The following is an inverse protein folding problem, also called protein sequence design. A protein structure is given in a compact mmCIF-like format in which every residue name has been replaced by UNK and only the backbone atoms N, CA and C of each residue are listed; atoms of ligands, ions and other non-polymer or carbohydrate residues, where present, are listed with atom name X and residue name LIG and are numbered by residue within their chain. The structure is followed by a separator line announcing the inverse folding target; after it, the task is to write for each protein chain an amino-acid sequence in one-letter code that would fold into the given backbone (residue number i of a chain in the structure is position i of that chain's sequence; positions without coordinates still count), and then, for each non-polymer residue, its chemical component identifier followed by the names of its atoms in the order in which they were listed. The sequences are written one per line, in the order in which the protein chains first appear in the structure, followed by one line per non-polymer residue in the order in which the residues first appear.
data_IF_392922024496
#
_entry.id   IF_392922024496
#
_cell.length_a   1.000
_cell.length_b   1.000
_cell.length_c   1.000
_cell.angle_alpha   90.00
_cell.angle_beta   90.00
_cell.angle_gamma   90.00
#
_symmetry.space_group_name_H-M   'P 1'
#
loop_
_entity.id
_entity.type
_entity.pdbx_description
1 polymer ?
#
# COMPACT_ATOMS: atom_id res chain seq x y z
N UNK A 1 5.07 -19.56 -1.42
CA UNK A 1 4.87 -18.19 -2.16
C UNK A 1 6.37 -17.74 -1.79
N UNK A 2 7.23 -18.05 -0.54
CA UNK A 2 8.30 -17.71 -0.16
C UNK A 2 9.39 -17.65 -1.06
N UNK A 3 9.32 -19.22 -2.20
CA UNK A 3 10.35 -19.86 -2.56
C UNK A 3 10.26 -18.79 -4.36
N UNK A 4 8.87 -18.19 -4.53
CA UNK A 4 8.75 -17.34 -5.00
C UNK A 4 9.34 -16.08 -5.19
N UNK A 5 9.59 -15.59 -4.00
CA UNK A 5 10.00 -14.14 -3.08
C UNK A 5 11.17 -14.48 -3.39
N UNK A 6 11.88 -15.19 -3.31
CA UNK A 6 13.33 -15.27 -3.65
C UNK A 6 13.83 -15.83 -4.86
N UNK A 7 13.16 -15.88 -5.98
CA UNK A 7 13.55 -16.20 -7.16
C UNK A 7 14.17 -15.25 -8.16
N UNK A 8 15.25 -14.93 -8.42
CA UNK A 8 15.75 -14.32 -9.53
C UNK A 8 14.25 -14.31 -10.89
N UNK A 9 14.88 -13.22 -11.77
CA UNK A 9 13.98 -12.81 -13.07
C UNK A 9 13.68 -13.93 -13.58
N UNK A 10 14.46 -14.95 -14.19
CA UNK A 10 14.77 -15.66 -15.05
C UNK A 10 14.10 -16.83 -14.17
N UNK A 11 14.28 -17.34 -13.46
CA UNK A 11 14.00 -18.53 -12.49
C UNK A 11 12.49 -18.37 -12.40
N UNK A 12 11.65 -17.16 -11.83
CA UNK A 12 10.74 -17.17 -11.77
C UNK A 12 10.09 -16.71 -13.34
N UNK A 13 10.57 -16.45 -14.13
CA UNK A 13 9.55 -16.79 -15.75
C UNK A 13 9.43 -18.07 -16.10
N UNK A 14 10.42 -19.00 -15.67
CA UNK A 14 10.34 -20.03 -15.72
C UNK A 14 8.98 -20.83 -14.85
N UNK A 15 8.77 -21.09 -14.04
CA UNK A 15 7.33 -21.17 -13.00
C UNK A 15 6.23 -21.05 -13.75
N UNK A 16 6.42 -20.11 -14.52
CA UNK A 16 4.90 -19.45 -15.36
C UNK A 16 4.63 -20.33 -16.76
N UNK A 17 6.18 -20.08 -17.47
CA UNK A 17 5.93 -20.41 -18.91
C UNK A 17 5.61 -22.12 -19.39
N UNK A 18 4.33 -21.94 -19.92
CA UNK A 18 3.68 -23.12 -20.78
C UNK A 18 3.01 -23.81 -19.37
N UNK A 19 2.65 -23.12 -18.19
CA UNK A 19 1.90 -23.29 -17.49
C UNK A 19 0.23 -22.77 -17.24
N UNK A 20 -0.95 -23.44 -17.85
CA UNK A 20 -1.98 -23.07 -17.60
C UNK A 20 -2.66 -22.16 -16.20
N UNK A 21 -2.29 -23.02 -15.40
CA UNK A 21 -2.65 -22.28 -13.94
C UNK A 21 -1.23 -22.66 -12.77
N UNK A 22 -1.10 -21.67 -11.92
CA UNK A 22 -0.19 -21.68 -10.93
C UNK A 22 -0.66 -21.46 -9.45
N UNK A 23 -0.65 -22.55 -8.39
CA UNK A 23 -1.24 -22.07 -7.63
C UNK A 23 0.12 -21.60 -6.39
N UNK A 24 -0.09 -20.62 -5.50
CA UNK A 24 0.89 -19.85 -4.31
C UNK A 24 0.25 -20.18 -3.66
N UNK A 25 0.61 -20.23 -2.27
CA UNK A 25 0.08 -20.77 -1.17
C UNK A 25 1.18 -19.97 -0.23
N UNK A 26 0.47 -19.15 0.57
CA UNK A 26 0.42 -17.91 1.44
C UNK A 26 0.25 -18.48 2.70
N UNK A 27 1.25 -18.23 4.30
CA UNK A 27 0.16 -19.17 5.32
C UNK A 27 0.40 -18.15 6.73
N UNK A 28 0.38 -16.73 6.57
CA UNK A 28 1.02 -15.38 7.13
C UNK A 28 0.45 -15.05 7.97
N UNK A 29 -1.18 -15.51 8.07
CA UNK A 29 -2.23 -14.99 9.18
C UNK A 29 -2.52 -16.20 10.06
N UNK A 30 -2.45 -17.59 9.88
CA UNK A 30 -2.84 -18.75 10.57
C UNK A 30 -1.42 -19.03 11.23
N UNK A 31 -0.18 -18.80 10.46
CA UNK A 31 0.96 -19.23 11.05
C UNK A 31 1.57 -18.27 12.70
N UNK A 32 0.49 -17.34 12.40
CA UNK A 32 0.58 -16.55 13.90
C UNK A 32 -0.70 -16.78 14.48
N UNK A 33 -1.69 -16.62 14.10
CA UNK A 33 -3.06 -16.59 14.38
C UNK A 33 -3.26 -17.88 15.61
N UNK A 34 -2.80 -18.93 14.99
CA UNK A 34 -2.58 -20.55 16.06
C UNK A 34 -1.87 -20.85 16.94
N UNK A 35 -0.85 -19.77 17.15
CA UNK A 35 0.58 -19.44 18.05
C UNK A 35 -0.29 -18.46 19.13
N UNK A 36 -0.32 -19.04 20.45
CA UNK A 36 -1.13 -18.15 21.91
C UNK A 36 0.26 -17.23 22.39
N UNK A 37 1.11 -17.20 21.48
CA UNK A 37 2.01 -16.33 21.67
C UNK A 37 2.21 -14.99 20.86
N UNK A 38 1.45 -15.27 19.71
CA UNK A 38 1.14 -14.28 18.53
C UNK A 38 -0.48 -13.96 17.87
N UNK A 39 -1.14 -14.72 18.76
CA UNK A 39 -2.91 -14.40 18.42
C UNK A 39 -3.20 -13.34 18.01
N UNK A 40 -2.62 -12.60 18.65
CA UNK A 40 -2.79 -11.36 19.33
C UNK A 40 -2.34 -10.22 18.24
N UNK A 41 -1.36 -10.34 17.64
CA UNK A 41 -0.97 -10.22 16.24
C UNK A 41 -1.42 -10.23 14.96
N UNK A 42 -2.37 -10.94 14.73
CA UNK A 42 -3.29 -11.43 13.83
C UNK A 42 -3.81 -10.00 12.41
N UNK A 43 -4.35 -9.21 13.32
CA UNK A 43 -4.12 -8.06 12.38
C UNK A 43 -2.85 -7.25 11.19
N UNK A 44 -2.23 -7.25 12.27
CA UNK A 44 -0.82 -6.94 11.60
C UNK A 44 -0.71 -7.90 10.38
N UNK A 45 -0.75 -9.00 11.11
CA UNK A 45 -0.74 -10.24 10.05
C UNK A 45 -1.75 -10.20 8.70
N UNK A 46 -2.95 -10.03 8.53
CA UNK A 46 -3.79 -9.38 7.55
C UNK A 46 -3.20 -8.15 7.12
N UNK A 47 -3.09 -6.92 7.22
CA UNK A 47 -2.25 -6.33 7.02
C UNK A 47 -0.79 -6.51 5.99
N UNK A 48 0.07 -7.15 6.80
CA UNK A 48 1.05 -7.53 6.43
C UNK A 48 1.48 -9.07 4.73
N UNK A 49 -0.37 -9.71 4.77
CA UNK A 49 -0.10 -10.63 4.10
C UNK A 49 -0.90 -10.28 3.01
N UNK A 50 -1.82 -8.93 3.04
CA UNK A 50 -2.07 -8.02 1.68
C UNK A 50 -1.19 -7.11 0.93
N UNK A 51 -0.17 -6.90 1.80
CA UNK A 51 1.17 -5.82 1.17
C UNK A 51 1.94 -7.09 0.62
N UNK A 52 2.23 -8.50 1.02
CA UNK A 52 2.95 -9.38 0.66
C UNK A 52 2.28 -9.63 -0.97
N UNK A 53 0.83 -10.30 -0.94
CA UNK A 53 0.07 -10.43 -2.21
C UNK A 53 0.39 -9.95 -3.11
N UNK A 54 0.02 -8.07 -2.54
CA UNK A 54 0.28 -7.33 -3.40
C UNK A 54 1.48 -6.86 -4.09
N UNK A 55 2.40 -6.98 -3.38
CA UNK A 55 3.92 -6.93 -4.09
C UNK A 55 4.11 -7.96 -4.88
N UNK A 56 3.53 -9.75 -4.61
CA UNK A 56 3.99 -10.71 -4.86
C UNK A 56 3.75 -10.15 -6.85
N UNK A 57 2.23 -9.54 -6.69
CA UNK A 57 1.38 -9.85 -7.93
C UNK A 57 2.01 -8.71 -8.67
N UNK A 58 2.38 -7.80 -8.51
CA UNK A 58 2.86 -6.76 -8.92
C UNK A 58 4.71 -7.34 -9.45
N UNK A 59 5.48 -8.19 -8.54
CA UNK A 59 6.68 -9.00 -9.06
C UNK A 59 6.16 -9.75 -10.01
N UNK A 60 5.24 -10.17 -10.46
CA UNK A 60 4.71 -11.61 -11.15
C UNK A 60 4.65 -10.95 -12.53
N UNK A 61 3.34 -9.79 -12.25
CA UNK A 61 3.14 -9.38 -13.64
C UNK A 61 4.82 -8.60 -14.46
N UNK A 62 5.23 -8.08 -13.52
CA UNK A 62 6.91 -7.18 -14.06
C UNK A 62 7.69 -7.93 -14.54
N UNK A 63 7.72 -9.45 -13.84
CA UNK A 63 9.32 -10.38 -14.53
C UNK A 63 8.76 -11.20 -14.92
N UNK A 64 7.34 -11.67 -14.40
CA UNK A 64 7.18 -13.37 -15.38
C UNK A 64 5.94 -13.30 -16.06
N UNK A 65 5.45 -11.87 -16.69
CA UNK A 65 4.97 -11.56 -17.84
C UNK A 65 3.28 -12.56 -17.82
N UNK A 66 3.06 -12.72 -16.59
CA UNK A 66 1.62 -12.68 -15.90
C UNK A 66 1.24 -11.81 -15.79
N UNK A 67 -0.26 -11.50 -16.07
CA UNK A 67 -1.78 -10.61 -15.66
C UNK A 67 -2.69 -10.80 -14.89
N UNK A 68 -3.45 -11.89 -15.17
CA UNK A 68 -4.46 -12.62 -14.49
C UNK A 68 -3.95 -13.39 -13.59
N UNK A 69 -4.72 -12.56 -12.04
CA UNK A 69 -4.70 -13.56 -11.07
C UNK A 69 -5.78 -13.78 -10.00
N UNK A 70 -5.98 -14.62 -9.46
CA UNK A 70 -7.35 -15.34 -8.64
C UNK A 70 -6.55 -15.09 -7.13
N UNK A 71 -7.03 -14.62 -6.51
CA UNK A 71 -6.71 -14.27 -4.85
C UNK A 71 -8.23 -14.56 -3.94
N UNK A 72 -7.74 -16.10 -2.97
CA UNK A 72 -9.09 -16.01 -2.06
C UNK A 72 -8.32 -17.25 -1.03
N UNK A 73 -8.83 -17.11 -0.06
CA UNK A 73 -8.70 -17.99 1.17
C UNK A 73 -9.50 -19.38 0.77
N UNK A 74 -9.23 -20.21 1.55
CA UNK A 74 -9.75 -21.62 2.05
C UNK A 74 -10.87 -20.96 3.25
N UNK A 75 -10.07 -20.37 3.96
CA UNK A 75 -11.45 -19.88 5.06
C UNK A 75 -11.33 -18.65 5.35
N UNK A 76 -11.87 -18.09 6.66
CA UNK A 76 -11.68 -16.82 7.03
C UNK A 76 -11.40 -17.14 8.45
N UNK A 77 -11.87 -16.26 9.39
CA UNK A 77 -11.42 -16.42 11.24
C UNK A 77 -12.42 -15.74 12.00
N UNK A 78 -12.64 -16.27 12.86
CA UNK A 78 -12.92 -15.27 14.23
C UNK A 78 -12.11 -14.94 15.43
N UNK A 79 -11.75 -13.57 15.23
CA UNK A 79 -10.68 -13.38 16.49
C UNK A 79 -11.70 -12.70 17.94
N UNK A 80 -11.39 -13.04 18.90
CA UNK A 80 -12.07 -11.96 20.14
C UNK A 80 -10.71 -11.57 20.80
N UNK A 81 -11.21 -10.60 21.46
CA UNK A 81 -9.91 -9.92 22.33
C UNK A 81 -10.16 -10.06 23.76
N UNK A 82 -10.97 -10.23 23.70
CA UNK A 82 -11.35 -10.96 25.04
C UNK A 82 -11.09 -12.69 25.68
N UNK A 83 -10.41 -13.00 26.49
CA UNK A 83 -10.02 -14.37 26.96
C UNK A 83 -11.41 -15.21 27.02
N UNK A 84 -11.42 -16.20 26.10
CA UNK A 84 -12.69 -17.31 25.99
C UNK A 84 -12.93 -17.77 27.41
N UNK A 85 -14.42 -17.50 27.75
CA UNK A 85 -14.43 -17.96 29.42
C UNK A 85 -14.71 -19.48 28.81
N UNK A 86 -14.86 -20.38 30.21
CA UNK A 86 -15.08 -21.76 29.91
C UNK A 86 -16.70 -21.89 29.47
N UNK A 87 -17.77 -20.62 30.19
CA UNK A 87 -18.81 -20.99 30.10
C UNK A 87 -19.18 -20.99 28.14
N UNK A 88 -18.25 -20.37 27.50
CA UNK A 88 -17.95 -20.21 25.98
C UNK A 88 -17.56 -21.38 24.93
N UNK A 89 -17.14 -22.80 26.12
CA UNK A 89 -16.75 -23.95 25.75
C UNK A 89 -17.50 -24.63 25.83
N UNK A 90 -17.71 -25.91 24.46
CA UNK A 90 -18.59 -26.79 24.11
C UNK A 90 -17.49 -28.04 24.46
N UNK A 91 -17.54 -28.64 25.95
CA UNK A 91 -17.35 -30.03 26.55
C UNK A 91 -18.06 -30.96 25.42
N UNK A 92 -16.78 -31.87 24.85
CA UNK A 92 -17.21 -33.06 24.18
C UNK A 92 -16.53 -34.36 24.37
N UNK A 93 -17.52 -35.37 24.30
CA UNK A 93 -17.25 -36.73 24.49
C UNK A 93 -16.46 -37.55 23.03
N UNK A 94 -15.06 -37.04 22.81
CA UNK A 94 -15.13 -37.51 21.38
C UNK A 94 -13.65 -38.95 21.53
N UNK A 95 -13.50 -39.63 20.89
CA UNK A 95 -12.88 -40.80 20.65
C UNK A 95 -11.83 -40.65 20.72
N UNK A 96 -10.96 -41.37 21.02
CA UNK A 96 -9.10 -41.39 20.84
C UNK A 96 -8.66 -40.76 19.84
N UNK A 97 -9.17 -41.12 18.47
CA UNK A 97 -9.28 -40.64 17.27
C UNK A 97 -10.04 -40.17 16.52
N UNK A 98 -10.50 -38.70 17.20
CA UNK A 98 -11.03 -38.01 16.55
C UNK A 98 -10.21 -36.96 16.57
N UNK A 99 -10.04 -36.19 14.97
CA UNK A 99 -9.61 -35.37 14.85
C UNK A 99 -10.34 -33.69 15.34
N UNK A 100 -9.93 -33.32 16.51
CA UNK A 100 -10.32 -32.05 17.36
C UNK A 100 -9.44 -31.06 17.11
N UNK A 101 -10.44 -30.22 16.85
CA UNK A 101 -9.62 -28.84 16.95
C UNK A 101 -11.29 -27.58 17.70
N UNK A 102 -10.76 -26.46 17.74
CA UNK A 102 -11.46 -25.36 18.34
C UNK A 102 -13.05 -25.07 17.60
N UNK A 103 -13.00 -25.34 17.01
CA UNK A 103 -14.10 -24.94 15.22
C UNK A 103 -14.75 -26.26 15.14
N UNK A 104 -14.28 -27.63 14.98
CA UNK A 104 -14.74 -28.25 14.45
C UNK A 104 -13.91 -30.07 14.88
N UNK A 105 -15.02 -31.02 15.03
CA UNK A 105 -14.20 -32.27 15.32
C UNK A 105 -14.37 -33.32 14.23
N UNK A 106 -13.83 -34.00 14.12
CA UNK A 106 -13.87 -35.19 13.02
C UNK A 106 -13.64 -36.17 13.62
N UNK A 107 -14.88 -37.18 13.68
CA UNK A 107 -14.71 -38.33 14.42
C UNK A 107 -15.72 -39.54 13.79
N UNK A 108 -15.79 -40.74 14.09
CA UNK A 108 -16.53 -41.72 13.84
C UNK A 108 -17.88 -42.00 13.96
N UNK A 109 -18.63 -41.22 14.95
CA UNK A 109 -19.83 -41.11 15.33
C UNK A 109 -20.15 -39.38 15.12
N UNK A 110 -21.58 -39.10 14.57
CA UNK A 110 -21.91 -37.55 15.01
C UNK A 110 -22.04 -37.41 16.87
N UNK A 111 -21.94 -36.30 16.45
CA UNK A 111 -21.99 -35.65 18.54
C UNK A 111 -23.63 -34.70 17.93
N UNK A 112 -24.47 -35.02 19.25
CA UNK A 112 -25.52 -34.72 19.61
C UNK A 112 -25.60 -33.57 20.97
N UNK A 113 -25.31 -32.66 20.62
CA UNK A 113 -25.71 -32.16 21.79
C UNK A 113 -25.82 -30.51 21.41
N UNK A 114 -26.77 -29.82 22.74
CA UNK A 114 -26.74 -28.29 22.17
C UNK A 114 -25.82 -26.99 21.50
N UNK A 115 -26.28 -27.14 20.62
CA UNK A 115 -25.21 -25.85 19.91
C UNK A 115 -24.04 -26.32 19.06
N UNK A 116 -24.43 -27.77 18.63
CA UNK A 116 -23.50 -28.65 17.80
C UNK A 116 -24.32 -28.62 16.58
N UNK A 117 -23.75 -28.59 15.45
CA UNK A 117 -24.21 -29.31 13.95
C UNK A 117 -23.64 -30.40 13.63
N UNK A 118 -23.76 -31.82 13.13
CA UNK A 118 -23.28 -32.74 12.80
C UNK A 118 -23.32 -32.99 11.46
N UNK A 119 -22.16 -33.49 10.62
CA UNK A 119 -22.90 -33.60 9.25
C UNK A 119 -21.99 -34.78 8.84
N UNK A 120 -22.90 -35.99 7.91
CA UNK A 120 -21.94 -36.67 7.08
C UNK A 120 -20.78 -36.62 6.32
N UNK A 121 -19.87 -36.66 6.19
CA UNK A 121 -18.46 -36.43 5.37
C UNK A 121 -18.98 -36.91 3.89
N UNK A 122 -19.22 -38.30 3.77
CA UNK A 122 -19.67 -39.28 2.89
C UNK A 122 -21.02 -38.27 2.06
N UNK A 123 -21.78 -37.80 2.64
CA UNK A 123 -23.30 -36.95 1.85
C UNK A 123 -22.77 -35.99 1.32
N UNK A 124 -21.68 -35.00 1.90
CA UNK A 124 -20.95 -33.88 2.29
C UNK A 124 -19.74 -33.63 0.36
N UNK A 125 -18.90 -34.81 0.50
CA UNK A 125 -18.35 -34.90 -0.22
C UNK A 125 -18.24 -35.33 -1.65
N UNK A 126 -19.43 -36.29 -1.32
CA UNK A 126 -19.78 -37.31 -2.32
C UNK A 126 -18.92 -38.55 -2.19
N UNK A 127 -18.27 -39.26 -1.46
CA UNK A 127 -17.15 -40.51 -1.15
C UNK A 127 -17.72 -41.20 -0.42
N UNK A 128 -17.10 -42.48 -0.11
CA UNK A 128 -17.18 -43.44 0.66
C UNK A 128 -16.01 -42.92 2.48
N UNK A 129 -16.31 -41.45 3.08
CA UNK A 129 -15.86 -41.45 4.22
C UNK A 129 -16.85 -41.87 5.31
N UNK A 130 -16.73 -42.54 6.03
CA UNK A 130 -18.15 -43.04 6.76
C UNK A 130 -17.91 -42.00 8.34
N UNK A 131 -16.95 -40.69 8.45
CA UNK A 131 -16.74 -39.78 9.47
C UNK A 131 -17.92 -38.58 9.06
N UNK A 132 -18.06 -37.88 10.66
CA UNK A 132 -19.47 -37.20 10.42
C UNK A 132 -17.85 -35.85 10.85
N UNK A 133 -18.47 -34.40 10.84
CA UNK A 133 -17.51 -33.48 11.01
C UNK A 133 -18.80 -32.69 11.59
N UNK A 134 -18.19 -32.35 13.14
CA UNK A 134 -19.00 -31.71 13.84
C UNK A 134 -18.72 -30.47 14.39
N UNK A 135 -19.71 -29.23 13.86
CA UNK A 135 -19.10 -27.83 14.46
C UNK A 135 -20.07 -26.89 15.31
N UNK A 136 -19.66 -26.32 15.98
CA UNK A 136 -19.76 -25.24 17.28
C UNK A 136 -21.32 -24.19 16.02
N UNK A 137 -22.49 -24.17 16.38
CA UNK A 137 -23.37 -23.32 15.62
C UNK A 137 -23.43 -22.08 16.08
N UNK A 138 -22.92 -21.66 16.81
CA UNK A 138 -22.41 -20.43 17.38
C UNK A 138 -20.82 -20.17 17.33
N UNK A 139 -20.75 -18.51 18.08
CA UNK A 139 -19.12 -18.32 18.38
C UNK A 139 -18.67 -19.09 19.65
N UNK A 140 -19.31 -20.50 20.27
CA UNK A 140 -18.62 -20.85 21.14
C UNK A 140 -17.86 -21.93 20.74
N UNK A 141 -17.03 -22.52 21.13
CA UNK A 141 -15.33 -23.46 20.84
C UNK A 141 -15.54 -24.59 21.22
N UNK A 142 -15.19 -25.68 20.65
CA UNK A 142 -14.74 -26.97 21.63
C UNK A 142 -13.79 -26.95 22.74
N UNK A 143 -13.97 -27.22 24.31
CA UNK A 143 -13.09 -27.30 24.56
C UNK A 143 -11.53 -28.07 24.81
N UNK A 144 -10.35 -27.56 23.81
CA UNK A 144 -9.21 -28.17 23.53
C UNK A 144 -7.79 -27.19 24.09
N UNK A 145 -7.26 -28.63 24.68
CA UNK A 145 -5.72 -28.25 25.71
C UNK A 145 -5.01 -27.62 24.42
N UNK A 146 -4.06 -26.70 25.10
CA UNK A 146 -2.96 -25.48 24.86
C UNK A 146 -3.58 -24.68 23.71
N UNK A 147 -2.55 -24.07 22.58
CA UNK A 147 -2.85 -23.59 21.52
C UNK A 147 -3.62 -21.90 21.70
N UNK A 148 -3.40 -21.09 20.68
CA UNK A 148 -4.06 -19.56 20.66
C UNK A 148 -5.46 -20.25 21.02
N UNK A 149 -6.36 -19.03 21.93
CA UNK A 149 -7.64 -19.69 22.22
C UNK A 149 -8.20 -18.32 21.28
N UNK A 150 -7.85 -17.19 21.18
CA UNK A 150 -8.64 -16.19 20.92
C UNK A 150 -8.83 -15.50 19.59
N UNK A 151 -7.96 -16.64 18.54
CA UNK A 151 -7.72 -16.74 17.09
C UNK A 151 -8.42 -17.94 16.76
N UNK A 152 -9.63 -18.78 16.07
CA UNK A 152 -9.96 -19.75 15.38
C UNK A 152 -10.50 -19.61 14.34
N UNK A 153 -10.15 -20.87 13.78
CA UNK A 153 -10.73 -21.02 12.49
C UNK A 153 -11.24 -22.33 12.03
N UNK A 154 -11.86 -22.66 10.58
CA UNK A 154 -12.35 -24.06 10.50
C UNK A 154 -14.24 -24.59 10.63
N UNK A 155 -14.72 -23.75 11.19
CA UNK A 155 -16.29 -23.91 11.57
C UNK A 155 -16.69 -22.97 10.54
N UNK A 156 -18.37 -23.57 10.87
CA UNK A 156 -19.57 -22.95 9.98
C UNK A 156 -19.73 -21.44 9.74
N UNK A 157 -19.34 -20.48 10.85
CA UNK A 157 -19.75 -19.34 10.67
C UNK A 157 -19.45 -18.54 9.22
N UNK A 158 -20.67 -17.93 9.11
CA UNK A 158 -20.47 -17.28 8.05
C UNK A 158 -18.78 -16.54 7.83
N UNK A 159 -18.39 -16.13 8.99
CA UNK A 159 -16.89 -15.25 9.48
C UNK A 159 -15.90 -16.43 8.53
N UNK A 160 -16.16 -17.45 8.56
CA UNK A 160 -15.02 -18.34 8.46
C UNK A 160 -15.34 -19.10 6.75
N UNK A 161 -16.73 -19.27 6.49
CA UNK A 161 -17.17 -19.47 5.26
C UNK A 161 -17.25 -18.89 4.10
N UNK A 162 -17.70 -17.35 4.46
CA UNK A 162 -18.00 -16.71 3.16
C UNK A 162 -16.34 -15.78 3.17
N UNK A 163 -15.71 -16.69 2.23
CA UNK A 163 -14.66 -15.80 1.26
C UNK A 163 -14.70 -15.47 0.36
N UNK A 164 -14.09 -14.21 -0.09
CA UNK A 164 -14.10 -13.37 -1.45
C UNK A 164 -13.01 -14.19 -2.35
N UNK A 165 -13.63 -13.96 -3.78
CA UNK A 165 -12.74 -14.72 -5.19
C UNK A 165 -12.11 -13.16 -5.26
N UNK A 166 -11.24 -12.94 -5.15
CA UNK A 166 -11.19 -11.15 -6.05
C UNK A 166 -9.99 -11.76 -7.32
N UNK A 167 -10.40 -11.22 -8.47
CA UNK A 167 -10.37 -11.17 -9.97
C UNK A 167 -9.08 -10.27 -10.44
N UNK A 168 -8.16 -10.08 -10.16
CA UNK A 168 -7.14 -9.51 -10.41
C UNK A 168 -6.50 -8.92 -11.61
N UNK A 169 -6.63 -8.48 -12.57
CA UNK A 169 -5.97 -8.08 -14.19
C UNK A 169 -5.26 -7.43 -14.11
N UNK A 170 -3.91 -7.01 -14.34
CA UNK A 170 -2.89 -6.16 -14.41
C UNK A 170 -3.02 -5.97 -15.72
N UNK A 171 -3.16 -4.04 -16.06
CA UNK A 171 -3.30 -3.61 -17.42
C UNK A 171 -1.83 -3.22 -17.80
N UNK A 172 -1.27 -3.67 -18.80
CA UNK A 172 -0.18 -3.36 -19.19
C UNK A 172 -0.27 -1.45 -19.83
N UNK A 173 0.98 -0.91 -19.21
CA UNK A 173 0.91 0.52 -20.06
C UNK A 173 0.03 1.67 -19.76
N UNK A 174 -0.91 1.30 -18.70
CA UNK A 174 -1.74 2.51 -17.73
C UNK A 174 -1.24 2.09 -16.43
N UNK A 175 -0.20 2.43 -15.80
CA UNK A 175 -0.60 3.23 -14.69
C UNK A 175 -0.76 4.36 -14.58
N UNK A 176 -2.01 4.67 -13.71
CA UNK A 176 -1.97 6.06 -12.97
C UNK A 176 -0.96 6.80 -12.99
N UNK A 177 0.49 7.44 -13.57
CA UNK A 177 1.63 7.86 -13.57
C UNK A 177 1.19 9.62 -13.29
N UNK A 178 1.84 10.28 -12.31
CA UNK A 178 1.41 11.08 -11.94
C UNK A 178 3.49 12.09 -12.23
N UNK A 179 3.52 13.51 -12.12
CA UNK A 179 4.88 13.78 -12.29
C UNK A 179 5.41 14.08 -10.91
N UNK A 180 6.59 14.41 -11.03
CA UNK A 180 7.54 14.11 -9.47
C UNK A 180 7.28 15.46 -9.11
N UNK A 181 6.27 16.17 -8.02
CA UNK A 181 5.81 17.23 -7.54
C UNK A 181 7.44 18.51 -6.79
N UNK A 182 7.33 18.96 -7.55
CA UNK A 182 8.29 20.13 -6.51
C UNK A 182 7.69 21.32 -5.74
N UNK A 183 8.51 21.58 -4.47
CA UNK A 183 7.30 22.29 -3.39
C UNK A 183 8.21 23.11 -2.80
N UNK A 184 8.31 24.53 -3.17
CA UNK A 184 9.00 25.58 -1.85
C UNK A 184 9.40 24.71 -0.40
N UNK A 185 10.63 25.04 0.07
CA UNK A 185 10.51 24.66 1.17
C UNK A 185 10.40 25.54 1.88
N UNK A 186 11.21 26.83 1.79
CA UNK A 186 10.39 27.68 2.89
C UNK A 186 9.63 29.20 2.04
N UNK A 187 8.34 29.44 2.49
CA UNK A 187 7.45 30.64 2.23
C UNK A 187 8.10 31.74 2.05
N UNK A 188 8.85 32.02 1.12
CA UNK A 188 9.28 33.18 0.48
C UNK A 188 7.85 34.60 0.25
N UNK A 189 8.38 35.63 1.16
CA UNK A 189 6.61 36.23 1.40
C UNK A 189 7.53 37.88 0.51
N UNK A 190 8.83 38.32 0.43
CA UNK A 190 9.37 39.33 -0.19
C UNK A 190 10.62 39.18 -0.83
N UNK A 191 10.58 39.55 -2.08
CA UNK A 191 12.05 39.81 -2.62
C UNK A 191 12.43 41.22 -2.28
N UNK A 192 13.94 41.18 -2.30
CA UNK A 192 14.28 42.43 -1.73
C UNK A 192 15.68 42.61 -2.53
N UNK A 193 16.51 41.55 -3.30
CA UNK A 193 17.55 41.33 -4.26
C UNK A 193 17.78 41.32 -5.47
N UNK A 194 18.10 42.14 -6.27
CA UNK A 194 17.94 41.93 -7.97
C UNK A 194 18.68 39.54 -7.88
N UNK A 195 19.50 39.01 -7.18
CA UNK A 195 19.45 38.17 -7.35
C UNK A 195 18.99 37.60 -5.81
N UNK A 196 18.40 36.53 -5.91
CA UNK A 196 17.78 35.98 -4.84
C UNK A 196 17.86 34.03 -4.87
N UNK A 197 17.66 33.67 -4.16
CA UNK A 197 18.05 31.62 -4.20
C UNK A 197 17.09 31.23 -3.36
N UNK A 198 16.35 30.37 -3.67
CA UNK A 198 15.37 29.37 -2.99
C UNK A 198 15.74 28.20 -3.34
N UNK A 199 15.04 27.49 -1.91
CA UNK A 199 15.17 26.39 -2.08
C UNK A 199 13.80 25.53 -2.29
N UNK A 200 13.99 24.11 -2.79
CA UNK A 200 12.72 23.58 -3.40
C UNK A 200 13.04 21.92 -2.52
N UNK A 201 12.00 21.48 -2.88
CA UNK A 201 11.77 19.94 -2.58
C UNK A 201 11.23 19.16 -3.66
N UNK A 202 11.80 18.20 -4.16
CA UNK A 202 11.03 16.83 -4.52
C UNK A 202 10.17 16.20 -3.99
N UNK A 203 8.85 16.18 -3.67
CA UNK A 203 8.02 15.65 -2.64
C UNK A 203 8.35 14.23 -2.47
N UNK A 204 8.12 13.74 -3.35
CA UNK A 204 8.38 11.57 -3.37
C UNK A 204 9.32 11.64 -4.67
N UNK A 205 10.13 10.30 -4.22
CA UNK A 205 11.01 9.86 -5.13
C UNK A 205 10.86 9.32 -6.02
N UNK A 206 11.43 8.96 -7.57
CA UNK A 206 11.01 8.50 -8.38
C UNK A 206 10.57 7.07 -8.41
N UNK A 207 9.05 6.57 -8.83
CA UNK A 207 9.18 4.98 -8.93
C UNK A 207 8.34 4.77 -10.12
N UNK A 208 7.47 3.60 -9.99
CA UNK A 208 7.07 2.97 -11.48
C UNK A 208 5.45 3.75 -11.58
N UNK A 209 5.12 5.25 -10.37
CA UNK A 209 4.50 6.17 -10.36
C UNK A 209 4.67 7.04 -10.40
N UNK A 210 5.52 7.76 -9.94
CA UNK A 210 5.81 8.69 -9.78
C UNK A 210 6.86 9.08 -11.24
N UNK A 211 6.58 9.86 -12.09
CA UNK A 211 7.78 9.87 -13.21
C UNK A 211 8.32 11.43 -13.14
N UNK A 212 9.46 10.93 -13.60
CA UNK A 212 11.02 12.67 -14.28
C UNK A 212 9.71 13.33 -14.79
N UNK A 213 10.09 14.67 -14.32
CA UNK A 213 9.42 15.72 -14.66
C UNK A 213 10.36 16.95 -14.75
N UNK A 214 10.23 17.66 -15.93
CA UNK A 214 11.16 18.94 -16.28
C UNK A 214 10.38 20.29 -15.59
N UNK A 215 10.89 21.10 -14.93
CA UNK A 215 10.16 21.91 -14.67
C UNK A 215 10.85 23.70 -15.02
N UNK A 216 10.04 24.08 -15.78
CA UNK A 216 10.36 25.84 -16.00
C UNK A 216 9.95 26.30 -14.86
N UNK A 217 10.90 27.13 -13.87
CA UNK A 217 10.78 27.53 -12.43
C UNK A 217 11.00 29.39 -13.29
N UNK A 218 9.84 30.38 -12.93
CA UNK A 218 10.39 31.88 -12.84
C UNK A 218 9.76 32.72 -12.49
N UNK A 219 9.68 34.04 -12.10
CA UNK A 219 9.13 35.11 -11.68
C UNK A 219 8.13 36.04 -12.59
N UNK A 220 6.86 35.73 -12.56
CA UNK A 220 6.01 36.88 -13.26
C UNK A 220 5.18 38.17 -12.35
N UNK A 221 4.82 38.98 -13.33
CA UNK A 221 4.27 39.94 -12.18
C UNK A 221 2.45 39.56 -12.77
N UNK A 222 1.99 40.10 -12.27
CA UNK A 222 -0.03 39.87 -12.16
C UNK A 222 -0.44 40.30 -14.07
N UNK A 223 0.19 41.14 -14.57
CA UNK A 223 0.13 41.11 -16.12
C UNK A 223 1.08 39.64 -17.11
N UNK A 224 1.31 39.21 -16.14
CA UNK A 224 1.93 37.53 -16.87
C UNK A 224 3.48 38.30 -17.84
N UNK A 225 3.88 39.16 -17.07
CA UNK A 225 6.00 39.41 -17.36
C UNK A 225 6.31 39.10 -16.84
N UNK A 226 7.37 38.14 -17.49
CA UNK A 226 8.45 37.41 -17.24
C UNK A 226 9.11 38.56 -16.11
N UNK A 227 10.09 38.71 -14.91
CA UNK A 227 10.47 39.34 -14.00
C UNK A 227 11.96 38.64 -13.98
N UNK A 228 12.14 37.59 -13.68
CA UNK A 228 13.46 36.53 -13.79
C UNK A 228 14.06 36.11 -14.64
N UNK A 229 14.89 35.55 -14.94
CA UNK A 229 15.27 34.73 -15.99
C UNK A 229 14.77 33.03 -15.42
N UNK A 230 14.81 32.38 -16.31
CA UNK A 230 14.24 31.12 -16.33
C UNK A 230 15.33 30.15 -15.87
N UNK A 231 14.72 29.30 -14.92
CA UNK A 231 15.38 28.10 -14.12
C UNK A 231 15.14 26.63 -14.94
N UNK A 232 15.76 26.29 -15.39
CA UNK A 232 15.36 24.47 -15.50
C UNK A 232 15.37 23.62 -14.67
N UNK A 233 14.38 22.77 -13.81
CA UNK A 233 15.25 21.71 -12.90
C UNK A 233 14.39 20.29 -13.37
N UNK A 234 15.14 19.22 -13.51
CA UNK A 234 14.74 17.95 -13.64
C UNK A 234 14.64 17.54 -12.56
N UNK A 235 13.00 16.82 -11.96
CA UNK A 235 12.97 16.17 -10.80
C UNK A 235 12.81 14.88 -11.06
N UNK A 236 13.88 14.04 -11.01
CA UNK A 236 14.78 13.02 -11.24
C UNK A 236 15.02 12.01 -10.14
N UNK A 237 14.94 12.80 -8.88
CA UNK A 237 15.66 11.94 -7.44
C UNK A 237 14.90 11.09 -7.25
N UNK A 238 15.79 9.36 -7.06
CA UNK A 238 15.21 8.32 -6.75
C UNK A 238 15.44 8.18 -4.99
N UNK A 239 16.21 9.06 -4.32
CA UNK A 239 16.50 8.57 -2.82
C UNK A 239 14.62 9.27 -1.82
N UNK A 240 15.27 7.74 -0.87
CA UNK A 240 13.84 7.94 0.03
C UNK A 240 14.20 8.87 1.02
N UNK A 241 15.62 9.39 1.29
CA UNK A 241 15.52 10.63 1.84
C UNK A 241 15.22 11.84 1.39
N UNK A 242 14.45 12.83 2.24
CA UNK A 242 13.51 13.75 1.73
C UNK A 242 15.28 14.90 1.50
N UNK A 243 15.86 15.03 2.50
CA UNK A 243 16.80 16.03 2.33
C UNK A 243 18.33 15.87 1.48
N UNK A 244 17.93 14.95 0.79
CA UNK A 244 18.78 14.47 -0.46
C UNK A 244 17.77 15.28 -1.94
N UNK A 245 16.76 15.18 -1.98
CA UNK A 245 15.73 15.70 -2.75
C UNK A 245 15.36 16.90 -2.52
N UNK A 246 16.11 17.97 -1.47
CA UNK A 246 16.63 19.02 -1.76
C UNK A 246 17.18 20.04 -2.63
N UNK A 247 16.67 21.26 -3.58
CA UNK A 247 17.33 21.83 -4.37
C UNK A 247 17.57 23.51 -4.41
N UNK A 248 18.34 23.71 -4.92
CA UNK A 248 18.44 25.42 -4.77
C UNK A 248 18.43 25.98 -6.20
N UNK A 249 17.57 26.98 -6.45
CA UNK A 249 17.29 27.64 -7.55
C UNK A 249 17.70 29.02 -7.34
N UNK A 250 18.73 29.61 -8.04
CA UNK A 250 18.90 31.14 -8.59
C UNK A 250 18.47 32.44 -9.57
N UNK A 251 17.55 33.17 -8.40
CA UNK A 251 17.00 33.78 -9.39
C UNK A 251 17.58 35.19 -9.97
N UNK A 252 17.61 35.46 -10.74
CA UNK A 252 18.18 37.30 -11.02
C UNK A 252 16.91 38.07 -11.83
N UNK A 253 16.66 38.84 -11.14
CA UNK A 253 15.73 39.92 -11.39
C UNK A 253 16.05 41.11 -12.63
N UNK A 254 14.73 41.63 -13.47
CA UNK A 254 15.27 42.66 -14.43
C UNK A 254 15.29 43.75 -13.44
N UNK A 255 16.83 44.46 -13.77
CA UNK A 255 16.84 45.81 -13.31
C UNK A 255 15.94 46.70 -13.59
N UNK A 256 14.93 46.83 -12.52
CA UNK A 256 13.84 48.27 -12.93
C UNK A 256 12.79 48.38 -11.72
N UNK A 257 12.44 49.70 -11.75
CA UNK A 257 11.64 50.13 -10.56
C UNK A 257 10.46 49.39 -10.18
N UNK A 258 9.81 48.37 -9.24
CA UNK A 258 8.96 47.21 -8.43
C UNK A 258 7.94 47.84 -8.30
N UNK A 259 6.83 47.86 -8.06
CA UNK A 259 5.68 48.42 -8.01
C UNK A 259 5.34 47.59 -6.70
N UNK A 260 5.42 48.20 -5.06
CA UNK A 260 4.60 47.30 -4.19
C UNK A 260 3.17 47.00 -4.01
N UNK A 261 2.46 47.80 -4.54
CA UNK A 261 0.74 47.29 -4.33
C UNK A 261 0.18 46.24 -5.66
N UNK A 262 1.33 46.21 -6.68
CA UNK A 262 1.25 45.44 -7.36
C UNK A 262 1.13 43.87 -6.98
N UNK A 263 0.81 42.78 -7.81
CA UNK A 263 0.71 41.40 -7.20
C UNK A 263 1.88 40.80 -8.03
N UNK A 264 3.14 40.15 -7.45
CA UNK A 264 3.97 39.04 -8.43
C UNK A 264 3.73 37.56 -7.51
N UNK A 265 4.49 36.78 -8.80
CA UNK A 265 4.39 35.38 -8.38
C UNK A 265 6.09 34.76 -8.91
N UNK A 266 6.02 33.51 -8.10
CA UNK A 266 7.10 32.35 -8.03
C UNK A 266 5.91 31.54 -9.10
N UNK A 267 6.43 31.47 -10.26
CA UNK A 267 5.85 30.03 -10.49
C UNK A 267 6.58 28.64 -11.45
N UNK A 268 6.18 27.56 -10.86
CA UNK A 268 6.50 26.29 -11.96
C UNK A 268 5.52 25.81 -12.96
N UNK A 269 6.06 25.36 -14.32
CA UNK A 269 5.53 24.95 -15.44
C UNK A 269 6.18 23.63 -15.77
N UNK A 270 4.67 22.79 -16.09
CA UNK A 270 5.66 21.08 -16.77
C UNK A 270 6.03 21.67 -17.65
N UNK A 271 7.23 21.31 -18.49
CA UNK A 271 7.80 21.85 -19.58
C UNK A 271 7.16 21.16 -20.74
N UNK A 272 6.68 19.73 -20.60
CA UNK A 272 6.04 18.54 -21.52
C UNK A 272 4.47 19.25 -22.04
N UNK A 273 3.72 19.42 -20.85
CA UNK A 273 2.47 19.74 -20.94
C UNK A 273 1.99 20.87 -20.68
N UNK A 274 2.70 22.04 -20.39
CA UNK A 274 2.88 23.65 -20.13
C UNK A 274 1.60 23.56 -18.71
N UNK A 275 1.54 22.62 -17.75
CA UNK A 275 0.94 22.74 -16.82
C UNK A 275 1.06 23.43 -15.82
N UNK A 276 0.30 24.32 -15.33
CA UNK A 276 1.14 24.89 -13.55
C UNK A 276 0.96 24.20 -12.66
N UNK A 277 2.15 23.82 -12.10
CA UNK A 277 2.68 22.54 -10.88
C UNK A 277 2.49 23.97 -9.47
N UNK A 278 2.82 24.87 -9.68
CA UNK A 278 3.26 25.88 -8.74
C UNK A 278 2.95 27.03 -8.97
N UNK A 279 2.06 28.00 -7.68
CA UNK A 279 2.16 29.61 -7.60
C UNK A 279 2.23 29.93 -6.44
N UNK A 280 3.10 30.71 -6.44
CA UNK A 280 3.64 31.08 -4.82
C UNK A 280 3.39 32.95 -5.03
N UNK A 281 2.46 33.58 -4.48
CA UNK A 281 2.58 35.19 -4.43
C UNK A 281 4.36 35.90 -3.50
N UNK A 282 4.22 36.33 -4.03
CA UNK A 282 5.54 37.21 -3.23
C UNK A 282 5.23 38.91 -3.75
N UNK A 283 6.03 39.68 -2.55
CA UNK A 283 5.91 41.35 -2.87
C UNK A 283 7.37 41.63 -2.99
N UNK A 284 7.35 42.38 -4.10
CA UNK A 284 8.57 43.16 -4.74
C UNK A 284 9.30 44.40 -4.26
N UNK A 285 10.29 43.72 -3.17
CA UNK A 285 10.73 45.35 -2.94
C UNK A 285 12.39 45.09 -2.84
N UNK A 286 12.90 45.79 -4.36
CA UNK A 286 13.98 45.47 -4.84
C UNK A 286 14.31 46.84 -4.25
N UNK A 287 15.28 47.85 -4.05
CA UNK A 287 15.82 48.90 -3.92
C UNK A 287 16.21 49.40 -5.51
N UNK A 288 16.22 50.32 -5.93
CA UNK A 288 16.36 50.43 -7.26
C UNK A 288 17.59 51.84 -6.92
N UNK A 289 18.41 51.79 -7.52
CA UNK A 289 19.33 52.69 -7.90
C UNK A 289 19.46 53.41 -8.85
N UNK A 290 19.14 54.93 -8.39
CA UNK A 290 18.71 55.63 -9.69
C UNK A 290 20.37 55.91 -10.19
N UNK A 291 21.24 55.74 -11.27
CA UNK A 291 22.17 56.16 -11.45
C UNK A 291 22.69 57.69 -11.75
N UNK A 292 23.46 57.92 -10.43
CA UNK A 292 23.39 59.18 -10.17
C UNK A 292 24.91 59.70 -11.14
N UNK A 293 23.87 60.53 -12.39
CA UNK A 293 24.50 61.79 -13.36
C UNK A 293 25.61 62.51 -12.94
N UNK A 294 26.57 62.35 -12.80
CA UNK A 294 27.49 63.29 -13.18
C UNK A 294 27.67 64.45 -14.17
N UNK A 295 27.10 64.87 -14.14
CA UNK A 295 27.17 66.13 -15.25
C UNK A 295 28.26 67.17 -14.51
N UNK A 296 29.74 67.24 -15.12
CA UNK A 296 30.69 67.87 -15.36
C UNK A 296 30.08 68.67 -16.43
#
# INVERSE_FOLDING_TARGET
FDDLKLMKKMELREVFTGMDIVYVYHNQIDARGDKLNTENEVFTACYEAVDEVFTMIKRISTNANTLHFIVTSDHGFIYKRDKIKETDKIIHVADKDAFINRRFIVAQDSMEDDGIASYAMDKILGNKDTKWVSVPVSSNVFKVTGGGQNFVHGGSSPQEMIVPVINVKVEKGHADTRPAQIVLVSMVQKITNLISSLDFIQSEPISDVIKETSYKVFFISEDNEKISNECIYIADKKDEDPSKRIFRLKFNFKNKQYDKSKQYYLVAYDEKNDVEALRHGVVMDIAFADDFGFSS
#
